data_IF_667739710188
#
_entry.id   IF_667739710188
#
_cell.length_a   1.000
_cell.length_b   1.000
_cell.length_c   1.000
_cell.angle_alpha   90.00
_cell.angle_beta   90.00
_cell.angle_gamma   90.00
#
_symmetry.space_group_name_H-M   'P 1'
#
loop_
_entity.id
_entity.type
_entity.pdbx_description
1 polymer ?
#
# COMPACT_ATOMS: atom_id res chain seq x y z
N UNK A 1 12.80 -11.09 -29.39
CA UNK A 1 14.28 -10.70 -29.16
C UNK A 1 13.49 -9.56 -27.97
N UNK A 2 14.44 -9.58 -26.96
CA UNK A 2 14.60 -9.01 -25.41
C UNK A 2 15.38 -7.92 -25.71
N UNK A 3 14.93 -6.69 -26.03
CA UNK A 3 16.22 -5.64 -26.40
C UNK A 3 16.79 -5.54 -24.30
N UNK A 4 17.64 -5.06 -25.03
CA UNK A 4 18.84 -5.07 -23.61
C UNK A 4 18.69 -3.45 -23.02
N UNK A 5 17.76 -3.91 -21.83
CA UNK A 5 18.23 -2.74 -21.25
C UNK A 5 19.74 -2.16 -20.90
N UNK A 6 19.56 -0.97 -21.42
CA UNK A 6 20.54 -0.17 -21.43
C UNK A 6 21.06 0.00 -19.46
N UNK A 7 22.04 -0.74 -18.91
CA UNK A 7 22.51 -0.94 -17.48
C UNK A 7 23.13 0.08 -17.26
N UNK A 8 22.28 1.68 -16.64
CA UNK A 8 23.22 2.45 -16.28
C UNK A 8 24.09 2.36 -15.62
N UNK A 9 25.25 2.98 -15.79
CA UNK A 9 26.70 2.64 -15.07
C UNK A 9 26.01 3.67 -13.71
N UNK A 10 26.47 3.49 -12.46
CA UNK A 10 26.20 4.26 -11.42
C UNK A 10 27.98 4.65 -11.21
N UNK A 11 27.68 6.19 -11.37
CA UNK A 11 29.28 6.96 -11.64
C UNK A 11 29.47 7.40 -9.91
N UNK A 12 28.11 7.33 -9.10
CA UNK A 12 28.74 7.89 -7.53
C UNK A 12 27.89 7.48 -7.07
N UNK A 13 28.27 6.91 -5.82
CA UNK A 13 26.99 6.80 -4.73
C UNK A 13 27.40 7.61 -3.17
N UNK A 14 26.57 8.31 -3.22
CA UNK A 14 26.25 8.73 -1.76
C UNK A 14 25.59 9.02 -0.75
N UNK A 15 25.10 8.29 0.46
CA UNK A 15 24.19 7.98 0.98
C UNK A 15 23.67 9.81 1.09
N UNK A 16 22.27 10.18 1.04
CA UNK A 16 21.69 11.64 1.18
C UNK A 16 21.54 11.78 2.37
N UNK A 17 20.34 10.87 3.05
CA UNK A 17 19.99 10.70 4.58
C UNK A 17 20.01 9.38 4.92
N UNK A 18 20.77 9.11 6.34
CA UNK A 18 21.14 7.75 6.76
C UNK A 18 20.16 7.39 7.69
N UNK A 19 19.00 6.26 7.37
CA UNK A 19 17.98 6.31 8.41
C UNK A 19 18.48 6.13 9.77
N UNK A 20 17.35 6.42 10.27
CA UNK A 20 17.44 6.32 11.90
C UNK A 20 16.98 4.84 12.29
N UNK A 21 15.78 4.63 12.10
CA UNK A 21 14.95 3.59 12.49
C UNK A 21 14.86 2.24 11.76
N UNK A 22 14.14 2.98 10.55
CA UNK A 22 13.70 1.95 9.01
C UNK A 22 14.50 1.02 9.44
N UNK A 23 15.78 0.82 9.26
CA UNK A 23 16.69 -0.81 8.91
C UNK A 23 16.88 -1.75 10.32
N UNK A 24 15.79 -1.03 11.52
CA UNK A 24 16.82 -1.59 12.70
C UNK A 24 15.24 -2.09 13.81
N UNK A 25 14.13 -1.40 13.60
CA UNK A 25 13.02 -1.63 14.03
C UNK A 25 12.46 -2.84 12.96
N UNK A 26 12.13 -4.13 13.32
CA UNK A 26 11.60 -4.85 12.35
C UNK A 26 10.37 -4.75 12.05
N UNK A 27 9.37 -4.08 12.51
CA UNK A 27 7.86 -3.29 12.27
C UNK A 27 8.12 -2.63 10.90
N UNK A 28 8.82 -1.37 11.18
CA UNK A 28 9.39 -0.83 9.89
C UNK A 28 9.76 -1.29 8.81
N UNK A 29 10.69 -2.20 8.93
CA UNK A 29 11.72 -3.04 7.61
C UNK A 29 10.74 -3.78 6.86
N UNK A 30 9.44 -4.26 7.67
CA UNK A 30 8.55 -5.43 7.42
C UNK A 30 7.58 -4.29 6.02
N UNK A 31 7.46 -3.27 6.71
CA UNK A 31 6.35 -2.39 6.15
C UNK A 31 7.29 -1.76 5.24
N UNK A 32 7.98 -1.49 4.75
CA UNK A 32 9.51 -0.96 4.14
C UNK A 32 9.48 -2.31 2.54
N UNK A 33 9.66 -3.29 3.31
CA UNK A 33 10.01 -3.96 2.15
C UNK A 33 8.65 -4.67 1.49
N UNK A 34 7.30 -4.72 2.06
CA UNK A 34 6.24 -4.64 1.73
C UNK A 34 5.60 -3.46 0.37
N UNK A 35 5.99 -1.88 0.85
CA UNK A 35 6.19 -0.93 -0.03
C UNK A 35 6.92 -0.96 -1.04
N UNK A 36 8.38 -1.52 -1.03
CA UNK A 36 9.08 -1.65 -2.17
C UNK A 36 8.61 -2.58 -3.01
N UNK A 37 7.72 -4.17 -2.97
CA UNK A 37 7.38 -4.65 -3.60
C UNK A 37 6.15 -4.48 -4.68
N UNK A 38 5.08 -3.65 -3.52
CA UNK A 38 4.15 -2.72 -4.21
C UNK A 38 4.49 -1.89 -5.18
N UNK A 39 5.57 -1.24 -4.82
CA UNK A 39 6.03 0.27 -5.80
C UNK A 39 6.88 -0.37 -6.92
N UNK A 40 7.42 -1.42 -6.93
CA UNK A 40 8.46 -2.47 -8.29
C UNK A 40 7.54 -2.79 -8.73
N UNK A 41 6.05 -3.13 -8.73
CA UNK A 41 4.83 -3.65 -9.54
C UNK A 41 3.96 -2.42 -10.35
N UNK A 42 4.10 -1.15 -9.76
CA UNK A 42 3.08 -0.62 -9.56
C UNK A 42 3.47 0.70 -10.17
N UNK A 43 5.10 1.66 -9.97
CA UNK A 43 5.41 1.77 -10.59
C UNK A 43 6.10 1.57 -11.92
N UNK A 44 5.72 2.25 -13.52
CA UNK A 44 6.17 1.57 -14.51
C UNK A 44 6.39 2.67 -15.62
N UNK A 45 5.88 4.13 -15.35
CA UNK A 45 6.42 5.04 -15.85
C UNK A 45 7.88 5.18 -15.95
N UNK A 46 8.27 5.60 -17.39
CA UNK A 46 9.67 6.11 -17.68
C UNK A 46 9.95 7.65 -17.34
N UNK A 47 8.93 8.41 -17.51
CA UNK A 47 9.08 9.91 -17.37
C UNK A 47 8.91 10.31 -16.21
N UNK A 48 9.42 11.25 -15.92
CA UNK A 48 10.04 11.95 -14.79
C UNK A 48 8.52 12.74 -14.31
N UNK A 49 8.39 11.92 -12.66
CA UNK A 49 7.26 12.61 -12.41
C UNK A 49 7.81 12.62 -10.64
N UNK A 50 8.04 14.43 -11.05
CA UNK A 50 8.34 14.78 -9.35
C UNK A 50 7.85 15.10 -8.63
N UNK A 51 6.28 15.14 -8.11
CA UNK A 51 5.63 14.90 -7.51
C UNK A 51 5.55 13.67 -6.86
N UNK A 52 4.89 12.46 -7.46
CA UNK A 52 5.62 11.14 -7.45
C UNK A 52 6.74 11.01 -5.78
N UNK A 53 7.82 11.09 -6.70
CA UNK A 53 9.01 11.18 -6.12
C UNK A 53 9.29 12.43 -4.89
N UNK A 54 8.54 13.38 -4.81
CA UNK A 54 8.77 13.83 -3.75
C UNK A 54 7.94 13.15 -2.38
N UNK A 55 6.36 12.92 -2.96
CA UNK A 55 5.79 12.37 -1.92
C UNK A 55 6.48 10.80 -1.67
N UNK A 56 6.94 9.85 -2.44
CA UNK A 56 8.05 8.72 -1.85
C UNK A 56 8.71 9.23 -1.04
N UNK A 57 9.85 9.92 -1.22
CA UNK A 57 10.68 10.32 -0.63
C UNK A 57 10.61 10.97 0.86
N UNK A 58 9.72 12.08 0.99
CA UNK A 58 8.92 12.63 1.86
C UNK A 58 8.46 11.66 3.05
N UNK A 59 7.71 10.71 2.40
CA UNK A 59 6.53 9.72 3.41
C UNK A 59 7.82 8.96 3.93
N UNK A 60 8.93 8.04 3.06
CA UNK A 60 9.56 7.26 3.87
C UNK A 60 10.70 8.15 4.99
N UNK A 61 11.20 9.10 4.78
CA UNK A 61 11.73 10.07 5.89
C UNK A 61 11.34 10.37 7.13
N UNK A 62 9.60 10.62 6.79
CA UNK A 62 8.68 10.52 7.68
C UNK A 62 8.41 9.50 8.59
N UNK A 63 8.38 7.82 7.97
CA UNK A 63 7.72 6.87 8.50
C UNK A 63 9.22 6.40 9.41
N UNK A 64 10.14 6.63 8.86
CA UNK A 64 11.70 6.66 9.67
C UNK A 64 12.00 7.00 10.75
N UNK A 65 11.04 8.67 11.46
CA UNK A 65 11.14 9.02 12.16
C UNK A 65 10.02 8.64 13.09
N UNK A 66 8.89 8.31 12.93
CA UNK A 66 7.44 7.84 13.25
C UNK A 66 7.44 6.88 14.76
N UNK A 67 7.12 6.91 16.09
CA UNK A 67 7.43 6.31 16.45
C UNK A 67 6.27 5.51 16.98
N UNK A 68 4.70 6.06 16.53
CA UNK A 68 3.48 5.95 16.83
C UNK A 68 2.90 5.28 15.34
N UNK A 69 1.89 4.44 15.49
CA UNK A 69 0.94 4.54 14.22
C UNK A 69 1.72 3.54 13.16
N UNK A 70 2.48 3.44 13.41
CA UNK A 70 3.22 2.52 12.02
C UNK A 70 2.74 1.34 11.78
N UNK A 71 1.73 0.70 12.15
CA UNK A 71 1.03 -0.19 11.37
C UNK A 71 -0.17 0.59 10.45
N UNK A 72 -0.74 1.80 10.81
CA UNK A 72 -1.25 2.16 10.37
C UNK A 72 -0.72 2.75 8.79
N UNK A 73 0.58 3.05 8.87
CA UNK A 73 1.40 3.85 7.45
C UNK A 73 1.15 3.28 6.57
N UNK A 74 1.22 1.97 6.08
CA UNK A 74 1.55 1.05 4.88
C UNK A 74 0.01 1.53 4.61
N UNK A 75 -1.59 1.41 5.25
CA UNK A 75 -2.68 1.62 4.57
C UNK A 75 -3.07 3.14 3.75
N UNK A 76 -2.20 4.02 4.67
CA UNK A 76 -2.27 5.54 4.19
C UNK A 76 -1.43 5.90 3.30
N UNK A 77 -0.28 5.53 3.29
CA UNK A 77 0.61 5.04 1.79
C UNK A 77 -0.20 4.85 1.04
N UNK A 78 -0.93 3.48 0.93
CA UNK A 78 -1.23 2.90 -0.25
C UNK A 78 -2.56 4.10 -0.83
N UNK A 79 -3.29 4.38 0.12
CA UNK A 79 -4.39 5.20 -0.42
C UNK A 79 -3.98 6.80 -1.27
N UNK A 80 -2.83 7.15 -0.35
CA UNK A 80 -2.24 8.71 -1.46
C UNK A 80 -1.91 8.32 -2.59
N UNK A 81 -0.97 7.32 -2.53
CA UNK A 81 -0.44 6.53 -3.76
C UNK A 81 -1.23 6.31 -4.74
N UNK A 82 -2.42 5.93 -4.51
CA UNK A 82 -3.28 5.38 -5.69
C UNK A 82 -4.13 6.68 -6.54
N UNK A 83 -3.74 8.05 -5.73
CA UNK A 83 -3.79 9.20 -6.37
C UNK A 83 -2.84 9.42 -7.08
N UNK A 84 -1.70 9.36 -6.60
CA UNK A 84 -0.10 9.65 -7.60
C UNK A 84 -0.33 9.34 -8.87
N UNK A 85 -0.95 7.94 -9.09
CA UNK A 85 -1.19 6.76 -9.98
C UNK A 85 -2.35 7.11 -11.07
N UNK A 86 -3.10 8.02 -10.16
CA UNK A 86 -4.16 8.45 -11.40
C UNK A 86 -5.56 7.44 -10.90
N UNK A 87 -5.60 6.63 -9.85
CA UNK A 87 -6.87 6.34 -9.35
C UNK A 87 -7.17 5.97 -7.86
N UNK A 88 -7.04 7.67 -7.59
CA UNK A 88 -7.01 7.58 -6.08
C UNK A 88 -9.26 7.51 -6.35
N UNK A 89 -9.36 6.75 -5.00
CA UNK A 89 -10.63 7.16 -4.70
C UNK A 89 -10.93 8.06 -3.74
N UNK A 90 -12.34 8.73 -3.70
CA UNK A 90 -12.53 10.08 -2.92
C UNK A 90 -13.30 9.54 -1.60
N UNK A 91 -14.34 8.15 -1.75
CA UNK A 91 -14.70 7.61 -0.73
C UNK A 91 -14.12 6.30 -0.59
N UNK A 92 -14.70 5.72 1.21
CA UNK A 92 -14.18 3.98 1.32
C UNK A 92 -15.54 3.74 0.32
N UNK A 93 -16.44 4.05 -0.27
CA UNK A 93 -17.65 3.22 -0.81
C UNK A 93 -17.04 3.28 -2.46
N UNK A 94 -16.30 3.67 -2.71
CA UNK A 94 -15.80 3.74 -4.46
C UNK A 94 -15.17 2.31 -4.41
N UNK A 95 -13.89 2.23 -3.03
CA UNK A 95 -13.02 1.37 -3.03
C UNK A 95 -13.75 -0.35 -3.12
N UNK A 96 -15.11 -0.05 -2.03
CA UNK A 96 -15.54 -1.62 -1.73
C UNK A 96 -16.18 -1.91 -2.98
N UNK A 97 -16.73 -0.80 -3.58
CA UNK A 97 -17.75 -0.70 -4.68
C UNK A 97 -17.30 -1.43 -6.08
N UNK A 98 -15.80 -1.03 -6.40
CA UNK A 98 -15.27 -1.79 -7.06
C UNK A 98 -14.85 -3.01 -7.00
N UNK A 99 -14.20 -3.17 -5.75
CA UNK A 99 -13.61 -4.42 -5.81
C UNK A 99 -14.85 -5.45 -5.69
N UNK A 100 -16.05 -5.16 -4.88
CA UNK A 100 -17.16 -6.28 -4.35
C UNK A 100 -17.63 -6.14 -6.31
N UNK A 101 -17.90 -5.68 -7.30
CA UNK A 101 -18.45 -5.73 -8.34
C UNK A 101 -17.62 -6.66 -9.23
N UNK A 102 -15.75 -6.58 -9.27
CA UNK A 102 -15.07 -6.97 -9.98
C UNK A 102 -15.33 -9.10 -9.19
N UNK A 103 -15.78 -9.16 -8.52
CA UNK A 103 -16.18 -10.65 -7.82
C UNK A 103 -15.26 -11.61 -7.25
N UNK A 104 -13.87 -11.17 -7.12
CA UNK A 104 -13.05 -11.34 -6.04
C UNK A 104 -12.45 -11.47 -5.34
N UNK A 105 -12.60 -12.39 -4.35
CA UNK A 105 -11.93 -12.43 -3.05
C UNK A 105 -10.58 -11.68 -3.33
N UNK A 106 -10.76 -10.67 -2.06
CA UNK A 106 -9.08 -10.24 -1.50
C UNK A 106 -8.48 -12.13 -1.16
N UNK A 107 -6.83 -11.36 -1.83
CA UNK A 107 -6.17 -12.48 -1.54
C UNK A 107 -5.78 -13.09 -0.18
N UNK A 108 -6.52 -13.92 0.21
CA UNK A 108 -6.64 -14.49 1.68
C UNK A 108 -7.83 -15.06 2.08
N UNK A 109 -9.11 -14.46 0.96
CA UNK A 109 -10.63 -14.70 1.67
C UNK A 109 -11.19 -15.32 1.12
N UNK A 110 -12.50 -16.25 1.24
CA UNK A 110 -13.39 -16.68 0.46
C UNK A 110 -14.32 -16.23 0.59
N UNK A 111 -14.41 -15.41 -0.53
CA UNK A 111 -15.68 -14.48 -1.09
C UNK A 111 -15.58 -14.44 -2.55
N UNK A 112 -16.49 -15.55 -2.46
CA UNK A 112 -17.74 -15.60 -3.86
C UNK A 112 -18.72 -14.64 -3.74
N UNK A 113 -18.90 -14.04 -4.99
CA UNK A 113 -20.50 -13.37 -5.32
C UNK A 113 -21.23 -13.71 -4.18
N UNK A 114 -22.05 -13.00 -3.05
CA UNK A 114 -22.69 -13.33 -2.33
C UNK A 114 -22.44 -13.45 -0.60
N UNK A 115 -23.19 -12.76 0.21
CA UNK A 115 -22.88 -12.72 1.74
C UNK A 115 -21.49 -11.67 2.02
N UNK A 116 -20.86 -11.55 0.90
CA UNK A 116 -19.31 -11.20 0.72
C UNK A 116 -19.11 -9.78 1.19
N UNK A 117 -19.59 -9.28 0.33
CA UNK A 117 -20.00 -7.64 0.08
C UNK A 117 -20.74 -6.65 1.18
N UNK A 118 -21.55 -7.86 2.00
CA UNK A 118 -22.23 -7.04 3.19
C UNK A 118 -20.93 -6.94 3.75
N UNK A 119 -20.09 -8.05 4.42
CA UNK A 119 -18.47 -8.14 4.72
C UNK A 119 -18.39 -6.59 4.41
N UNK A 120 -17.71 -6.58 3.24
CA UNK A 120 -17.11 -5.70 2.54
C UNK A 120 -17.72 -4.27 2.67
N UNK A 121 -18.76 -3.93 3.37
CA UNK A 121 -19.39 -2.79 3.35
C UNK A 121 -19.31 -2.12 4.73
N UNK A 122 -18.52 -3.61 5.45
CA UNK A 122 -18.20 -3.07 7.36
C UNK A 122 -17.09 -2.46 7.28
N UNK A 123 -16.14 -2.37 6.25
CA UNK A 123 -14.83 -1.71 6.38
C UNK A 123 -15.52 -0.46 6.28
N UNK A 124 -16.48 0.01 4.77
CA UNK A 124 -16.42 1.27 4.28
C UNK A 124 -16.01 2.31 5.28
N UNK A 125 -16.49 2.29 6.33
CA UNK A 125 -16.45 3.76 7.00
C UNK A 125 -14.47 3.91 7.56
N UNK A 126 -13.80 2.64 7.51
CA UNK A 126 -12.36 2.90 8.21
C UNK A 126 -11.73 3.28 6.84
N UNK A 127 -12.36 2.98 5.36
CA UNK A 127 -11.41 4.14 4.50
C UNK A 127 -11.92 5.62 4.39
N UNK A 128 -13.61 5.60 4.24
CA UNK A 128 -13.69 7.08 4.83
C UNK A 128 -12.82 7.59 5.85
N UNK A 129 -12.32 7.43 7.22
CA UNK A 129 -11.80 7.88 8.39
C UNK A 129 -10.61 8.08 7.83
N UNK A 130 -9.92 7.22 7.26
CA UNK A 130 -8.08 7.35 6.96
C UNK A 130 -8.49 8.24 5.63
N UNK A 131 -9.28 8.22 4.61
CA UNK A 131 -8.98 9.54 3.44
C UNK A 131 -9.31 10.60 4.02
N UNK A 132 -10.39 11.00 5.06
CA UNK A 132 -10.98 12.34 5.51
C UNK A 132 -9.77 12.64 7.10
N UNK A 133 -9.55 11.92 7.56
CA UNK A 133 -9.14 11.98 8.91
C UNK A 133 -7.93 11.06 9.28
N UNK A 134 -7.05 11.19 8.81
CA UNK A 134 -6.16 9.96 9.11
C UNK A 134 -5.12 10.34 9.99
N UNK A 135 -5.17 11.24 10.85
CA UNK A 135 -4.85 11.39 12.12
C UNK A 135 -5.61 10.42 13.19
N UNK A 136 -7.19 10.82 13.13
CA UNK A 136 -7.76 10.35 14.07
C UNK A 136 -8.29 9.01 13.72
N UNK A 137 -8.19 8.34 12.59
CA UNK A 137 -8.36 6.88 12.29
C UNK A 137 -8.37 6.04 13.48
N UNK A 138 -9.31 5.10 13.79
CA UNK A 138 -9.01 4.04 15.15
C UNK A 138 -9.42 2.76 14.36
N UNK A 139 -8.12 1.97 13.55
CA UNK A 139 -8.22 0.72 13.73
C UNK A 139 -8.25 -0.26 14.47
N UNK A 140 -9.47 -1.13 14.77
CA UNK A 140 -9.67 -1.26 15.74
C UNK A 140 -8.78 -2.73 16.61
N UNK A 141 -7.93 -3.57 15.43
CA UNK A 141 -7.00 -4.17 15.50
C UNK A 141 -6.05 -4.40 14.49
N UNK A 142 -5.41 -5.54 14.30
CA UNK A 142 -4.13 -6.02 13.05
C UNK A 142 -5.31 -6.99 12.30
N UNK A 143 -6.30 -7.69 12.92
CA UNK A 143 -7.05 -8.39 12.07
C UNK A 143 -7.25 -7.42 10.91
N UNK A 144 -8.25 -6.41 11.40
CA UNK A 144 -9.06 -5.37 10.48
C UNK A 144 -8.45 -4.93 9.40
N UNK A 145 -6.95 -4.68 10.21
CA UNK A 145 -5.94 -4.02 8.93
C UNK A 145 -5.31 -5.10 8.30
N UNK A 146 -5.09 -6.38 8.27
CA UNK A 146 -5.03 -7.41 7.62
C UNK A 146 -5.79 -7.33 6.04
N UNK A 147 -7.33 -7.41 6.61
CA UNK A 147 -8.35 -7.08 5.72
C UNK A 147 -8.55 -5.84 5.07
N UNK A 148 -8.30 -4.75 5.43
CA UNK A 148 -8.24 -3.27 4.87
C UNK A 148 -7.15 -3.49 4.13
N UNK A 149 -5.91 -3.89 3.78
CA UNK A 149 -4.91 -4.02 3.37
C UNK A 149 -5.40 -4.85 2.04
N UNK A 150 -5.52 -6.25 2.21
CA UNK A 150 -5.90 -7.13 1.53
C UNK A 150 -7.21 -6.30 0.27
N UNK A 151 -7.89 -5.63 0.66
CA UNK A 151 -8.63 -4.93 0.19
C UNK A 151 -8.04 -3.68 -0.47
N UNK A 152 -7.14 -2.62 -0.10
CA UNK A 152 -6.49 -1.94 -1.30
C UNK A 152 -5.48 -2.62 -2.01
N UNK A 153 -4.81 -3.71 -1.62
CA UNK A 153 -3.65 -4.48 -3.15
C UNK A 153 -4.93 -5.07 -3.83
N UNK A 154 -5.87 -5.60 -3.49
CA UNK A 154 -7.15 -5.85 -4.67
C UNK A 154 -7.67 -4.82 -5.76
N UNK A 155 -8.07 -3.33 -4.52
CA UNK A 155 -8.26 -2.48 -5.53
C UNK A 155 -6.96 -1.86 -6.55
N UNK A 156 -6.03 -2.26 -6.15
CA UNK A 156 -4.78 -1.97 -6.61
C UNK A 156 -4.65 -2.69 -8.03
N UNK A 157 -4.92 -4.12 -7.91
CA UNK A 157 -4.71 -4.80 -8.48
C UNK A 157 -5.94 -4.95 -10.26
N UNK A 158 -7.40 -4.30 -9.70
CA UNK A 158 -8.24 -3.78 -11.04
C UNK A 158 -7.80 -2.84 -11.64
N UNK A 159 -6.49 -1.86 -11.19
CA UNK A 159 -6.50 -0.22 -11.82
C UNK A 159 -4.84 -0.38 -12.32
N UNK A 160 -3.87 -1.53 -11.50
CA UNK A 160 -2.97 -1.63 -12.17
C UNK A 160 -2.43 -2.87 -12.90
N UNK A 161 -2.35 -3.05 -14.45
CA UNK A 161 -2.40 -4.41 -15.33
C UNK A 161 -0.48 -4.93 -14.72
N UNK A 162 -1.12 -6.26 -14.50
CA UNK A 162 -0.35 -7.67 -13.87
C UNK A 162 0.79 -6.59 -13.22
N UNK A 163 -0.02 -6.50 -12.15
CA UNK A 163 0.73 -6.38 -10.26
C UNK A 163 0.39 -7.75 -9.78
N UNK A 164 -0.40 -8.51 -9.93
CA UNK A 164 -0.08 -10.15 -9.74
C UNK A 164 -0.01 -10.23 -8.21
N UNK A 165 0.38 -10.89 -7.34
CA UNK A 165 0.05 -11.16 -5.88
C UNK A 165 1.00 -10.55 -4.98
N UNK A 166 0.98 -10.17 -3.88
CA UNK A 166 2.13 -9.65 -3.15
C UNK A 166 2.62 -9.91 -2.05
N UNK A 167 3.59 -10.71 -2.27
CA UNK A 167 3.97 -11.89 -0.91
C UNK A 167 4.66 -11.48 -0.03
N UNK A 168 4.83 -10.43 0.01
CA UNK A 168 5.49 -9.00 1.27
C UNK A 168 3.65 -9.10 2.22
N UNK A 169 3.02 -9.49 1.45
CA UNK A 169 1.77 -8.81 2.42
C UNK A 169 1.65 -10.04 3.54
N UNK A 170 1.76 -11.11 3.31
CA UNK A 170 1.72 -12.08 4.51
C UNK A 170 2.73 -11.66 5.63
N UNK A 171 3.80 -11.49 5.17
CA UNK A 171 5.28 -11.18 6.05
C UNK A 171 4.39 -10.35 6.93
N UNK A 172 3.97 -8.64 6.33
CA UNK A 172 3.26 -8.12 6.81
C UNK A 172 2.75 -7.68 8.03
N UNK A 173 1.65 -8.86 7.70
CA UNK A 173 0.96 -9.48 8.51
C UNK A 173 1.09 -10.40 9.55
N UNK A 174 1.73 -11.17 9.54
CA UNK A 174 2.77 -11.98 10.60
C UNK A 174 2.87 -10.87 11.92
N UNK A 175 4.20 -9.94 11.22
CA UNK A 175 4.72 -9.18 12.01
C UNK A 175 4.00 -7.78 12.92
N UNK A 176 3.09 -7.33 11.61
CA UNK A 176 2.08 -6.60 12.52
C UNK A 176 0.98 -6.93 13.32
N UNK A 177 0.74 -8.56 12.97
CA UNK A 177 -0.62 -9.34 13.79
C UNK A 177 -0.69 -9.70 15.24
N UNK A 178 0.74 -9.88 15.61
CA UNK A 178 1.59 -10.54 16.64
C UNK A 178 1.56 -9.15 18.04
#
# INVERSE_FOLDING_TARGET
PRQGGSLTRLAEFRCAEPFRSLPYDMRKSSVALFLSEVLSKSVREEEENVSLFRFLHDSILTFDQQDEGIENFALLFLLHLAGYLGFGAETGGEIIDQVAMAGAAPVGGTFNSGPATLRLREFEHYFDELLRTPAASTIPNGQVRRELLAVVIRYYQLHVEGLGPINSLEILSEVLGG
#
